data_IF_272849525984
#
_entry.id   IF_272849525984
#
_cell.length_a   1.000
_cell.length_b   1.000
_cell.length_c   1.000
_cell.angle_alpha   90.00
_cell.angle_beta   90.00
_cell.angle_gamma   90.00
#
_symmetry.space_group_name_H-M   'P 1'
#
loop_
_entity.id
_entity.type
_entity.pdbx_description
1 polymer ?
#
# COMPACT_ATOMS: atom_id res chain seq x y z
N UNK A 1 -17.27 -24.08 3.72
CA UNK A 1 -16.24 -23.45 3.75
C UNK A 1 -16.03 -22.25 3.82
N UNK A 2 -14.97 -21.73 4.95
CA UNK A 2 -14.64 -20.51 4.89
C UNK A 2 -14.70 -19.80 3.90
N UNK A 3 -14.47 -18.63 4.19
CA UNK A 3 -14.05 -17.11 3.32
C UNK A 3 -12.80 -17.20 3.14
N UNK A 4 -12.00 -16.62 1.78
CA UNK A 4 -10.84 -16.54 2.16
C UNK A 4 -10.63 -14.85 2.29
N UNK A 5 -10.07 -14.59 3.26
CA UNK A 5 -9.61 -13.37 4.08
C UNK A 5 -8.43 -12.72 3.21
N UNK A 6 -8.57 -11.94 2.18
CA UNK A 6 -7.92 -11.19 1.24
C UNK A 6 -7.96 -9.69 1.87
N UNK A 7 -6.35 -8.97 2.72
CA UNK A 7 -5.78 -7.64 2.36
C UNK A 7 -5.16 -6.83 1.35
N UNK A 8 -5.96 -5.99 1.75
CA UNK A 8 -5.04 -5.06 0.49
C UNK A 8 -4.62 -3.86 1.23
N UNK A 9 -3.35 -3.86 0.98
CA UNK A 9 -2.41 -2.77 1.35
C UNK A 9 -2.24 -1.86 0.87
N UNK A 10 -2.29 -0.06 0.98
CA UNK A 10 -2.24 0.65 -0.57
C UNK A 10 -2.35 1.81 0.48
N UNK A 11 -1.38 2.73 0.16
CA UNK A 11 -1.03 4.39 0.32
C UNK A 11 -1.94 4.95 0.09
N UNK A 12 -2.41 6.09 1.07
CA UNK A 12 -3.48 6.96 1.02
C UNK A 12 -3.27 8.10 -0.04
N UNK A 13 -2.96 7.60 -1.14
CA UNK A 13 -2.19 8.43 -2.49
C UNK A 13 -3.68 8.03 -3.38
N UNK A 14 -4.27 9.35 -3.91
CA UNK A 14 -5.52 9.15 -4.98
C UNK A 14 -5.04 7.88 -6.11
N UNK A 15 -4.24 8.10 -6.34
CA UNK A 15 -3.88 7.67 -8.00
C UNK A 15 -3.50 6.18 -7.73
N UNK A 16 -3.11 5.81 -6.70
CA UNK A 16 -2.72 4.23 -6.06
C UNK A 16 -4.26 3.81 -5.90
N UNK A 17 -4.84 4.47 -4.95
CA UNK A 17 -5.88 3.98 -3.83
C UNK A 17 -7.41 3.40 -5.33
N UNK A 18 -7.75 4.50 -5.87
CA UNK A 18 -8.82 4.78 -7.03
C UNK A 18 -8.83 3.39 -8.09
N UNK A 19 -7.62 3.79 -8.57
CA UNK A 19 -7.70 2.23 -9.62
C UNK A 19 -7.26 0.83 -8.91
N UNK A 20 -6.59 0.97 -7.91
CA UNK A 20 -6.80 -0.78 -7.24
C UNK A 20 -8.39 -1.06 -6.43
N UNK A 21 -8.72 0.06 -6.28
CA UNK A 21 -10.13 0.16 -5.43
C UNK A 21 -11.13 -0.09 -6.60
N UNK A 22 -11.29 0.10 -7.76
CA UNK A 22 -11.56 -0.08 -9.29
C UNK A 22 -11.68 -1.49 -9.88
N UNK A 23 -10.25 -2.07 -9.66
CA UNK A 23 -10.15 -2.95 -10.03
C UNK A 23 -10.62 -4.28 -8.88
N UNK A 24 -10.61 -4.08 -7.43
CA UNK A 24 -10.78 -4.99 -6.85
C UNK A 24 -12.43 -4.56 -6.39
N UNK A 25 -13.28 -3.79 -6.56
CA UNK A 25 -14.78 -3.31 -6.13
C UNK A 25 -15.62 -5.12 -6.70
N UNK A 26 -15.51 -5.95 -7.90
CA UNK A 26 -15.99 -6.80 -8.53
C UNK A 26 -15.92 -7.63 -7.54
N UNK A 27 -15.02 -8.16 -7.00
CA UNK A 27 -14.22 -8.74 -6.07
C UNK A 27 -15.17 -9.31 -4.56
N UNK A 28 -16.04 -7.91 -4.46
CA UNK A 28 -16.25 -7.50 -3.16
C UNK A 28 -17.78 -8.01 -2.81
N UNK A 29 -18.33 -7.98 -4.36
CA UNK A 29 -19.80 -9.21 -4.50
C UNK A 29 -19.77 -10.50 -4.49
N UNK A 30 -18.29 -11.18 -4.25
CA UNK A 30 -18.38 -12.55 -4.51
C UNK A 30 -18.32 -13.18 -2.52
N UNK A 31 -19.44 -13.75 -2.24
CA UNK A 31 -19.08 -14.37 -1.06
C UNK A 31 -18.15 -15.02 -0.40
N UNK A 32 -17.34 -15.57 -1.27
CA UNK A 32 -16.51 -16.34 -0.97
C UNK A 32 -15.15 -15.62 -0.39
N UNK A 33 -15.33 -14.89 -0.63
CA UNK A 33 -14.38 -13.24 -0.18
C UNK A 33 -14.59 -12.57 1.13
N UNK A 34 -13.75 -12.54 1.98
CA UNK A 34 -13.39 -11.16 3.08
C UNK A 34 -12.36 -10.44 2.80
N UNK A 35 -13.11 -9.10 2.29
CA UNK A 35 -11.82 -8.19 1.98
C UNK A 35 -12.06 -7.34 2.42
N UNK A 36 -10.64 -6.85 3.73
CA UNK A 36 -10.10 -5.54 4.05
C UNK A 36 -9.27 -4.71 3.60
N UNK A 37 -9.61 -3.46 3.66
CA UNK A 37 -8.64 -2.38 2.79
C UNK A 37 -7.65 -1.69 3.99
N UNK A 38 -6.53 -1.84 3.80
CA UNK A 38 -5.51 -1.13 4.84
C UNK A 38 -5.41 -0.24 4.37
N UNK A 39 -5.17 1.41 4.96
CA UNK A 39 -4.78 2.38 3.96
C UNK A 39 -4.89 3.70 5.40
N UNK A 40 -4.60 5.03 5.02
CA UNK A 40 -4.38 6.24 5.65
C UNK A 40 -5.93 6.92 6.06
N UNK A 41 -5.82 7.30 7.55
CA UNK A 41 -7.34 7.45 8.08
C UNK A 41 -8.25 8.78 7.05
N UNK A 42 -7.33 9.63 6.11
CA UNK A 42 -7.64 10.72 5.64
C UNK A 42 -8.15 10.23 3.69
N UNK A 43 -8.68 8.41 3.51
CA UNK A 43 -9.30 7.23 2.72
C UNK A 43 -9.89 6.67 3.32
N UNK A 44 -10.47 6.74 4.44
CA UNK A 44 -11.20 5.86 5.21
C UNK A 44 -12.47 6.01 4.81
N UNK A 45 -13.08 7.62 4.53
CA UNK A 45 -14.33 7.26 4.09
C UNK A 45 -15.12 7.15 2.64
N UNK A 46 -13.92 7.41 2.06
CA UNK A 46 -14.01 6.55 0.55
C UNK A 46 -13.93 5.52 -0.15
N UNK A 47 -12.96 4.90 1.03
CA UNK A 47 -13.08 3.52 0.51
C UNK A 47 -14.13 2.96 1.14
N UNK A 48 -14.37 3.18 2.48
CA UNK A 48 -16.18 2.49 3.25
C UNK A 48 -16.87 2.94 2.25
N UNK A 49 -17.28 4.13 1.82
CA UNK A 49 -18.53 4.64 0.97
C UNK A 49 -17.87 3.32 -0.26
N UNK A 50 -17.25 2.94 -0.95
CA UNK A 50 -17.24 1.71 -2.16
C UNK A 50 -17.60 0.25 -1.50
N UNK A 51 -17.43 0.00 -0.55
CA UNK A 51 -17.93 -1.00 0.07
C UNK A 51 -17.09 -1.93 0.85
N UNK A 52 -15.41 -1.31 0.59
CA UNK A 52 -14.42 -1.66 1.43
C UNK A 52 -14.57 -1.92 3.63
N UNK A 53 -14.08 -3.03 3.98
CA UNK A 53 -14.27 -2.74 5.11
C UNK A 53 -12.24 -2.42 5.41
N UNK A 54 -12.57 -1.30 6.11
CA UNK A 54 -11.19 -0.35 6.03
C UNK A 54 -10.36 -0.58 7.22
N UNK A 55 -9.71 -0.96 7.44
CA UNK A 55 -8.60 -0.84 8.75
C UNK A 55 -7.37 0.42 8.59
N UNK A 56 -7.46 1.47 9.39
CA UNK A 56 -6.64 2.68 9.13
C UNK A 56 -5.19 2.27 10.17
N UNK A 57 -4.22 2.11 8.88
CA UNK A 57 -2.66 2.37 9.40
C UNK A 57 -2.20 3.87 9.25
N UNK A 58 -0.96 4.11 10.19
CA UNK A 58 -0.32 5.46 10.29
C UNK A 58 -1.36 6.32 10.86
N UNK A 59 -2.05 6.14 11.92
CA UNK A 59 -3.26 6.77 12.19
C UNK A 59 -1.99 7.96 13.06
N UNK A 60 -2.21 9.28 13.00
CA UNK A 60 -1.43 10.50 13.59
C UNK A 60 -0.66 10.70 13.18
N UNK A 61 0.26 9.95 11.99
CA UNK A 61 1.46 10.42 10.92
C UNK A 61 1.01 10.44 9.88
N UNK A 62 0.13 11.02 9.56
CA UNK A 62 -0.60 11.89 7.93
C UNK A 62 0.20 12.64 7.46
N UNK A 63 0.46 13.78 8.54
CA UNK A 63 1.51 14.55 8.33
C UNK A 63 2.99 13.84 7.99
N UNK A 64 3.27 12.81 8.14
CA UNK A 64 4.53 12.78 8.12
C UNK A 64 5.04 12.02 6.89
N UNK A 65 3.86 11.51 6.42
CA UNK A 65 3.86 10.69 5.61
C UNK A 65 3.32 11.73 3.89
N UNK A 66 2.72 12.49 4.30
CA UNK A 66 2.28 13.79 3.06
C UNK A 66 3.67 14.51 2.83
N UNK A 67 4.54 15.08 4.28
CA UNK A 67 5.92 15.07 3.79
C UNK A 67 7.04 14.41 3.07
N UNK A 68 6.90 13.39 3.58
CA UNK A 68 7.82 12.27 2.40
C UNK A 68 7.04 12.16 0.93
N UNK A 69 5.74 11.99 0.93
CA UNK A 69 5.35 12.08 -0.52
C UNK A 69 4.96 13.22 -1.24
N UNK A 70 5.22 14.65 -1.13
CA UNK A 70 4.91 15.80 -1.55
C UNK A 70 6.61 16.30 -1.75
N UNK A 71 7.39 15.65 -0.86
CA UNK A 71 8.81 16.63 -0.52
C UNK A 71 9.15 17.15 -2.68
N UNK A 72 9.44 18.62 -2.11
CA UNK A 72 9.90 19.50 -3.36
C UNK A 72 11.05 19.76 -2.97
N UNK A 73 11.66 19.40 -1.91
CA UNK A 73 12.90 19.86 -1.91
C UNK A 73 14.22 19.70 -2.70
N UNK A 74 15.29 20.40 -3.09
CA UNK A 74 15.74 20.36 -4.40
C UNK A 74 17.18 19.18 -3.60
N UNK A 75 16.92 18.62 -5.09
CA UNK A 75 18.27 16.90 -4.79
C UNK A 75 19.49 17.50 -4.14
N UNK A 76 19.76 17.43 -2.93
CA UNK A 76 20.84 17.23 -2.28
C UNK A 76 21.21 15.86 -1.10
N UNK A 77 22.32 15.56 -1.78
CA UNK A 77 23.15 14.59 -0.65
C UNK A 77 22.43 14.32 0.46
N UNK A 78 22.87 15.34 1.33
CA UNK A 78 21.76 15.33 2.54
C UNK A 78 20.16 15.22 2.55
N UNK A 79 19.71 16.46 1.99
CA UNK A 79 17.95 15.83 1.52
C UNK A 79 17.48 14.50 1.15
N UNK A 80 18.40 13.94 0.18
CA UNK A 80 18.30 12.47 -0.21
C UNK A 80 18.32 11.70 1.50
N UNK A 81 19.48 11.94 2.06
CA UNK A 81 19.50 10.65 3.21
C UNK A 81 17.74 11.19 3.85
N UNK A 82 17.85 12.23 4.33
CA UNK A 82 16.66 13.00 5.21
C UNK A 82 15.34 12.58 4.67
N UNK A 83 15.48 12.28 3.26
CA UNK A 83 13.47 11.72 2.77
C UNK A 83 13.70 10.05 3.09
N UNK A 84 15.28 9.50 2.59
CA UNK A 84 15.17 8.35 2.56
C UNK A 84 14.65 7.65 4.40
N UNK A 85 15.50 8.18 4.95
CA UNK A 85 15.46 7.99 6.64
C UNK A 85 13.94 8.05 7.03
N UNK A 86 13.13 9.28 6.49
CA UNK A 86 11.60 9.69 6.96
C UNK A 86 10.98 8.09 6.42
N UNK A 87 11.29 8.15 4.93
CA UNK A 87 10.42 6.82 4.26
C UNK A 87 10.70 5.22 5.09
N UNK A 88 11.87 5.31 5.72
CA UNK A 88 12.11 3.90 5.95
C UNK A 88 11.02 3.95 7.45
N UNK A 89 11.36 5.53 8.23
CA UNK A 89 10.49 5.36 9.67
C UNK A 89 8.75 4.67 9.21
N UNK A 90 8.61 5.29 8.14
CA UNK A 90 7.12 5.23 7.42
C UNK A 90 6.80 3.39 7.15
N UNK A 91 7.84 3.30 6.83
CA UNK A 91 7.75 1.64 6.55
C UNK A 91 7.65 1.09 7.68
N UNK A 92 8.57 1.11 8.89
CA UNK A 92 8.74 0.34 9.26
C UNK A 92 7.54 0.42 11.00
N UNK A 93 6.74 1.92 10.86
CA UNK A 93 5.47 1.82 11.85
C UNK A 93 4.44 1.63 11.04
N UNK A 94 4.40 1.69 9.74
CA UNK A 94 3.54 0.26 9.40
C UNK A 94 3.53 -0.78 9.17
N UNK A 95 4.70 -1.48 8.89
CA UNK A 95 5.10 -2.68 9.10
C UNK A 95 4.67 -3.51 10.87
N UNK A 96 4.80 -2.62 11.77
CA UNK A 96 4.65 -3.16 12.82
C UNK A 96 3.42 -3.01 13.25
N UNK A 97 2.59 -2.37 12.34
CA UNK A 97 1.02 -2.20 12.77
C UNK A 97 0.66 -3.43 11.73
N UNK A 98 0.87 -3.64 10.20
CA UNK A 98 0.32 -5.06 9.95
C UNK A 98 0.38 -6.00 10.64
N UNK A 99 1.86 -6.15 11.13
CA UNK A 99 2.31 -7.34 11.68
C UNK A 99 1.73 -7.54 13.14
N UNK A 100 1.23 -6.81 13.67
CA UNK A 100 0.71 -6.79 14.98
C UNK A 100 -1.14 -7.40 14.80
N UNK A 101 -1.57 -6.59 13.21
CA UNK A 101 -2.99 -6.69 12.81
C UNK A 101 -3.18 -8.54 12.68
N UNK A 102 -1.77 -8.73 11.62
CA UNK A 102 -2.24 -9.85 11.61
C UNK A 102 -2.05 -11.03 11.84
N UNK A 103 -0.88 -11.11 13.04
CA UNK A 103 -0.82 -11.79 14.25
C UNK A 103 -2.61 -12.24 14.77
N UNK A 104 -3.18 -11.31 14.54
CA UNK A 104 -4.74 -11.29 15.69
C UNK A 104 -5.32 -12.47 14.39
N UNK A 105 -5.58 -11.63 13.01
CA UNK A 105 -6.25 -12.29 12.47
C UNK A 105 -5.54 -12.33 10.49
N UNK A 106 -4.72 -13.04 10.65
CA UNK A 106 -4.12 -13.50 9.48
C UNK A 106 -4.84 -13.76 8.57
N UNK A 107 -4.53 -12.78 7.15
CA UNK A 107 -5.10 -12.93 6.36
C UNK A 107 -4.58 -14.52 5.15
N UNK A 108 -5.36 -15.07 4.04
CA UNK A 108 -4.72 -16.39 3.12
C UNK A 108 -3.85 -15.40 2.13
N UNK A 109 -4.45 -14.01 1.92
CA UNK A 109 -3.41 -13.62 0.99
C UNK A 109 -3.62 -11.78 0.85
N UNK A 110 -2.30 -11.55 0.33
CA UNK A 110 -1.70 -10.47 0.69
C UNK A 110 -1.90 -9.66 -0.25
N UNK A 111 -2.88 -7.99 -1.02
CA UNK A 111 -2.38 -7.84 -1.87
C UNK A 111 -1.55 -6.26 -1.51
N UNK A 112 -0.52 -5.85 -1.69
CA UNK A 112 0.56 -4.62 -1.54
C UNK A 112 0.55 -3.57 -3.61
N UNK A 113 -0.07 -3.03 -3.20
CA UNK A 113 0.36 -1.42 -3.80
C UNK A 113 1.94 -1.51 -3.87
N UNK A 114 2.59 -1.28 -5.36
CA UNK A 114 3.90 -1.13 -5.44
C UNK A 114 5.03 -0.42 -4.67
N UNK A 115 4.15 0.50 -4.04
CA UNK A 115 4.81 1.83 -3.76
C UNK A 115 4.66 1.39 -1.93
N UNK A 116 3.41 0.42 -1.94
CA UNK A 116 3.46 0.18 0.03
C UNK A 116 4.06 -0.90 0.17
N UNK A 117 5.89 -0.89 0.36
CA UNK A 117 6.79 -1.81 0.61
C UNK A 117 6.12 -2.83 1.68
N UNK A 118 5.51 -2.12 2.84
CA UNK A 118 5.46 -2.75 4.18
C UNK A 118 4.26 -3.90 3.96
N UNK A 119 3.72 -4.14 2.88
CA UNK A 119 2.75 -4.76 2.56
C UNK A 119 3.43 -6.31 2.48
N UNK A 120 4.33 -6.04 1.30
CA UNK A 120 4.68 -7.39 0.70
C UNK A 120 5.70 -7.54 1.76
N UNK A 121 6.90 -6.49 2.59
CA UNK A 121 7.74 -7.00 3.73
C UNK A 121 7.12 -8.51 4.71
N UNK A 122 5.84 -7.33 5.25
CA UNK A 122 5.69 -8.41 6.24
C UNK A 122 4.77 -9.60 6.21
N UNK A 123 3.98 -9.86 4.69
CA UNK A 123 3.36 -11.19 4.05
C UNK A 123 4.71 -11.74 3.93
N UNK A 124 5.86 -11.53 3.18
CA UNK A 124 7.26 -12.18 3.33
C UNK A 124 7.62 -12.90 4.64
N UNK A 125 7.90 -12.17 5.30
CA UNK A 125 7.88 -11.96 6.92
C UNK A 125 7.33 -13.21 7.37
N UNK A 126 6.03 -13.53 7.29
CA UNK A 126 4.67 -13.70 7.81
C UNK A 126 4.97 -15.41 7.21
N UNK A 127 5.07 -15.80 5.91
CA UNK A 127 4.90 -16.41 4.93
C UNK A 127 3.59 -16.66 4.37
N UNK A 128 2.88 -15.10 4.08
CA UNK A 128 1.87 -15.40 3.88
C UNK A 128 1.80 -14.93 2.11
N UNK A 129 1.10 -15.31 1.24
CA UNK A 129 1.05 -15.81 -0.12
C UNK A 129 0.68 -14.10 -0.40
N UNK A 130 1.29 -13.60 -1.34
CA UNK A 130 0.96 -12.15 -1.71
C UNK A 130 1.54 -11.70 -3.02
N UNK A 131 0.70 -10.60 -3.82
CA UNK A 131 1.29 -10.05 -4.95
C UNK A 131 0.97 -8.72 -4.98
N UNK A 132 1.57 -7.87 -6.07
CA UNK A 132 1.43 -6.73 -6.14
C UNK A 132 1.09 -6.00 -7.15
N UNK A 133 0.18 -5.12 -6.67
CA UNK A 133 -0.93 -3.95 -7.94
C UNK A 133 -0.21 -2.60 -7.94
N UNK A 134 0.25 -2.39 -9.42
CA UNK A 134 0.73 -1.83 -10.10
C UNK A 134 -0.06 -0.93 -10.26
N UNK A 135 -1.01 0.19 -9.96
CA UNK A 135 -1.89 1.23 -10.25
C UNK A 135 -1.63 1.93 -11.35
N UNK A 136 -0.18 2.20 -11.54
CA UNK A 136 0.49 3.28 -12.48
C UNK A 136 1.06 2.79 -13.74
N UNK A 137 1.09 3.54 -14.40
CA UNK A 137 2.50 3.35 -15.62
C UNK A 137 4.06 3.07 -15.06
N UNK A 138 3.86 1.87 -14.44
CA UNK A 138 5.24 1.85 -14.02
C UNK A 138 6.02 0.95 -15.54
N UNK A 139 7.55 1.92 -14.70
CA UNK A 139 8.81 1.06 -15.30
C UNK A 139 9.16 -0.07 -15.67
N UNK A 140 8.49 -1.09 -16.13
CA UNK A 140 8.90 -2.69 -16.46
C UNK A 140 9.82 -2.13 -17.83
N UNK A 141 11.40 -2.69 -17.52
CA UNK A 141 12.17 -2.60 -18.48
C UNK A 141 11.90 -3.33 -19.50
N UNK A 142 11.68 -3.11 -20.32
CA UNK A 142 11.49 -3.46 -21.82
C UNK A 142 12.55 -3.39 -22.27
N UNK A 143 12.77 -4.60 -23.75
CA UNK A 143 13.99 -4.55 -24.42
C UNK A 143 14.43 -3.74 -25.45
N UNK A 144 13.38 -1.86 -25.30
CA UNK A 144 13.48 -1.09 -25.77
C UNK A 144 13.51 0.15 -25.57
N UNK A 145 14.28 0.13 -24.34
CA UNK A 145 14.73 1.20 -23.25
C UNK A 145 14.08 1.24 -22.34
N UNK A 146 14.78 2.10 -21.62
CA UNK A 146 14.64 2.31 -19.87
C UNK A 146 13.17 2.83 -20.14
N UNK A 147 12.33 2.90 -18.79
CA UNK A 147 10.82 3.79 -18.58
C UNK A 147 11.21 5.06 -19.21
N UNK A 148 10.54 5.56 -19.55
CA UNK A 148 10.75 7.28 -19.46
C UNK A 148 10.37 7.84 -18.04
N UNK A 149 10.31 7.15 -16.76
CA UNK A 149 10.35 7.67 -15.75
C UNK A 149 11.27 8.18 -15.26
N UNK A 150 12.59 7.44 -15.88
CA UNK A 150 13.87 8.02 -15.28
C UNK A 150 15.26 9.06 -16.21
N UNK A 151 13.74 9.42 -17.31
CA UNK A 151 15.10 10.81 -17.61
C UNK A 151 15.52 9.88 -18.99
N UNK A 152 15.01 8.90 -19.87
CA UNK A 152 15.71 9.22 -21.11
C UNK A 152 15.51 10.38 -22.18
#
# INVERSE_FOLDING_TARGET
>A
MGKLKIDVVIVPLSGHLYPTMNLLMPLLKNPHYDIRLFTGQQKRAVAEAAGFKVVTILEGHETDFERVANNKEQLGLFSAYRQLSASLDIINLASDQLLSEWEVSRPDLVIADFITLSGGLVAEQMGIPWITTMATQFAIETTDGPPCFFGG
#
